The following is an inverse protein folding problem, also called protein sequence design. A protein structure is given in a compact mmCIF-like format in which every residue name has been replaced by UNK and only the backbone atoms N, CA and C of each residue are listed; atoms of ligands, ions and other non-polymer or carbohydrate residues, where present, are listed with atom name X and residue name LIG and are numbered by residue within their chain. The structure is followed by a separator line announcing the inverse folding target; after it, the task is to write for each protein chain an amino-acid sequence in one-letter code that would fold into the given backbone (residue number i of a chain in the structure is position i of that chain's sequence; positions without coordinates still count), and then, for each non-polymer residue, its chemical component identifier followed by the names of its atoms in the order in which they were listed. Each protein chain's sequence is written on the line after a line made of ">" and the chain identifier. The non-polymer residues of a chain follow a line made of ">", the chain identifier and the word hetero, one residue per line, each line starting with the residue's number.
data_IF_684740175152
#
_entry.id   IF_684740175152
#
_cell.length_a   1.000
_cell.length_b   1.000
_cell.length_c   1.000
_cell.angle_alpha   90.00
_cell.angle_beta   90.00
_cell.angle_gamma   90.00
#
_symmetry.space_group_name_H-M   'P 1'
#
loop_
_entity.id
_entity.type
_entity.pdbx_description
1 polymer ?
#
# COMPACT_ATOMS: atom_id res chain seq x y z
N UNK A 1 -9.60 20.43 8.98
CA UNK A 1 -10.02 19.57 7.50
C UNK A 1 -8.69 18.44 7.20
N UNK A 2 -9.19 17.04 6.70
CA UNK A 2 -7.71 16.15 6.61
C UNK A 2 -8.31 16.01 5.25
N UNK A 3 -6.48 16.11 4.27
CA UNK A 3 -6.72 15.35 3.06
C UNK A 3 -5.90 14.37 2.98
N UNK A 4 -6.80 12.98 2.43
CA UNK A 4 -6.30 11.67 2.31
C UNK A 4 -7.00 11.23 1.06
N UNK A 5 -6.02 9.78 1.49
CA UNK A 5 -6.48 9.03 0.08
C UNK A 5 -7.56 7.54 0.87
N UNK A 6 -8.54 7.29 0.47
CA UNK A 6 -9.17 6.13 0.52
C UNK A 6 -9.69 4.95 0.08
N UNK A 7 -9.30 3.69 0.64
CA UNK A 7 -9.60 2.51 -0.21
C UNK A 7 -10.86 2.08 0.41
N UNK A 8 -12.07 2.02 -1.05
CA UNK A 8 -13.05 1.11 -1.13
C UNK A 8 -13.06 -0.11 -1.71
N UNK A 9 -13.29 -1.41 -0.57
CA UNK A 9 -13.24 -2.42 -0.93
C UNK A 9 -14.49 -3.26 -0.84
N UNK A 10 -15.18 -3.63 -2.13
CA UNK A 10 -16.62 -3.97 -2.06
C UNK A 10 -16.21 -5.69 -2.30
N UNK A 11 -16.73 -5.99 -0.43
CA UNK A 11 -16.25 -8.05 -0.71
C UNK A 11 -17.32 -8.36 -0.88
N UNK A 12 -18.57 -7.67 -1.81
CA UNK A 12 -19.94 -8.64 -2.27
C UNK A 12 -19.28 -9.21 -3.88
N UNK A 13 -18.34 -8.20 -4.27
CA UNK A 13 -18.04 -8.75 -5.61
C UNK A 13 -16.84 -9.62 -5.18
N UNK A 14 -16.17 -10.03 -3.92
CA UNK A 14 -15.15 -10.67 -4.17
C UNK A 14 -15.79 -12.41 -4.48
N UNK A 15 -14.86 -13.04 -4.99
CA UNK A 15 -15.23 -14.85 -5.00
C UNK A 15 -13.27 -15.24 -4.87
N UNK A 16 -14.04 -16.33 -4.57
CA UNK A 16 -12.35 -17.22 -4.48
C UNK A 16 -12.08 -17.59 -5.79
N UNK A 17 -10.68 -17.87 -5.89
CA UNK A 17 -9.93 -18.52 -7.28
C UNK A 17 -11.12 -17.92 -8.86
N UNK A 18 -11.91 -16.76 -8.84
CA UNK A 18 -12.14 -16.21 -9.63
C UNK A 18 -11.76 -14.75 -9.76
N UNK A 19 -12.04 -13.94 -11.29
CA UNK A 19 -11.26 -12.85 -11.56
C UNK A 19 -11.68 -11.98 -10.76
N UNK A 20 -10.76 -10.83 -9.90
CA UNK A 20 -11.30 -9.36 -9.43
C UNK A 20 -12.40 -8.62 -10.59
N UNK A 21 -14.00 -9.41 -9.98
CA UNK A 21 -14.64 -8.44 -10.89
C UNK A 21 -14.91 -6.73 -10.63
N UNK A 22 -15.34 -6.10 -12.01
CA UNK A 22 -15.15 -4.34 -11.69
C UNK A 22 -16.35 -4.31 -10.74
N UNK A 23 -15.84 -2.70 -10.04
CA UNK A 23 -16.27 -2.40 -8.94
C UNK A 23 -15.53 -2.95 -7.74
N UNK A 24 -15.02 -3.61 -7.30
CA UNK A 24 -14.38 -4.05 -6.14
C UNK A 24 -13.58 -3.36 -5.64
N UNK A 25 -12.75 -2.62 -5.77
CA UNK A 25 -11.48 -2.10 -5.71
C UNK A 25 -11.81 -0.50 -6.22
N UNK A 26 -12.25 0.81 -5.45
CA UNK A 26 -12.48 2.18 -5.44
C UNK A 26 -10.91 2.94 -4.70
N UNK A 27 -10.38 3.60 -5.66
CA UNK A 27 -9.72 4.46 -4.78
C UNK A 27 -10.27 6.39 -4.81
N UNK A 28 -9.85 6.53 -4.09
CA UNK A 28 -10.28 8.26 -3.83
C UNK A 28 -9.13 9.41 -3.30
N UNK A 29 -9.25 10.26 -3.70
CA UNK A 29 -8.19 11.02 -3.31
C UNK A 29 -8.96 12.58 -2.69
N UNK A 30 -8.73 13.27 -1.90
CA UNK A 30 -9.41 14.44 -1.41
C UNK A 30 -8.27 15.32 -1.05
N UNK A 31 -8.65 16.73 -1.64
CA UNK A 31 -7.63 17.89 -1.39
C UNK A 31 -8.67 18.86 -0.80
N UNK A 32 -8.52 20.32 -0.72
CA UNK A 32 -9.81 21.37 -0.19
C UNK A 32 -10.25 21.88 -1.85
N UNK A 33 -11.48 21.60 -1.84
CA UNK A 33 -12.03 22.06 -2.99
C UNK A 33 -12.45 21.14 -4.46
N UNK A 34 -11.97 19.39 -3.56
CA UNK A 34 -11.95 18.50 -4.90
C UNK A 34 -11.76 17.24 -4.45
N UNK A 35 -12.57 16.35 -4.99
CA UNK A 35 -12.50 14.85 -4.51
C UNK A 35 -12.02 14.58 -6.11
N UNK A 36 -11.45 13.38 -6.05
CA UNK A 36 -10.77 12.26 -7.22
C UNK A 36 -10.87 11.26 -6.97
N UNK A 37 -12.03 9.69 -7.65
CA UNK A 37 -12.21 8.82 -7.00
C UNK A 37 -12.50 8.06 -8.80
N UNK A 38 -12.14 6.85 -8.54
CA UNK A 38 -12.17 6.01 -9.57
C UNK A 38 -12.46 4.45 -9.06
N UNK A 39 -12.99 3.79 -9.84
CA UNK A 39 -12.81 2.19 -9.81
C UNK A 39 -11.36 1.52 -10.58
N UNK A 40 -10.41 1.53 -9.65
CA UNK A 40 -9.36 0.81 -9.59
C UNK A 40 -8.95 -0.79 -10.13
N UNK A 41 -10.06 -1.22 -9.96
CA UNK A 41 -10.07 -3.18 -10.23
C UNK A 41 -9.11 -3.81 -11.06
N UNK A 42 -9.40 -2.86 -12.27
CA UNK A 42 -8.40 -3.66 -13.42
C UNK A 42 -7.27 -3.00 -13.05
N UNK A 43 -6.50 -2.51 -12.49
CA UNK A 43 -5.30 -2.18 -12.09
C UNK A 43 -4.84 -3.20 -10.76
N UNK A 44 -5.62 -3.18 -9.86
CA UNK A 44 -5.34 -3.92 -8.90
C UNK A 44 -5.52 -5.62 -9.55
N UNK A 45 -5.94 -6.27 -10.21
CA UNK A 45 -6.47 -7.13 -10.87
C UNK A 45 -5.08 -7.57 -11.72
N UNK A 46 -4.03 -6.57 -12.51
CA UNK A 46 -3.13 -6.49 -13.36
C UNK A 46 -1.45 -6.50 -12.38
N UNK A 47 -2.02 -5.39 -11.32
CA UNK A 47 -0.53 -5.31 -10.69
C UNK A 47 -0.83 -6.08 -9.30
N UNK A 48 -1.78 -7.23 -8.93
CA UNK A 48 -1.49 -8.01 -7.72
C UNK A 48 -1.96 -7.03 -6.40
N UNK A 49 -1.30 -5.68 -6.41
CA UNK A 49 -1.65 -5.24 -4.99
C UNK A 49 -2.23 -3.41 -5.27
N UNK A 50 -2.43 -3.26 -4.58
CA UNK A 50 -2.15 -1.79 -4.19
C UNK A 50 -1.85 -0.95 -3.08
N UNK A 51 -0.57 -0.30 -2.95
CA UNK A 51 0.10 0.11 -1.76
C UNK A 51 -0.16 1.98 -1.57
N UNK A 52 -0.30 1.83 -0.69
CA UNK A 52 -1.03 4.01 -0.11
C UNK A 52 0.17 4.11 1.19
N UNK A 53 1.49 5.34 0.90
CA UNK A 53 2.37 5.70 1.69
C UNK A 53 2.56 7.27 1.24
N UNK A 54 1.52 7.94 1.35
CA UNK A 54 1.58 9.25 1.66
C UNK A 54 1.96 9.95 0.27
N UNK A 55 1.53 9.38 -0.55
CA UNK A 55 1.77 9.87 -2.17
C UNK A 55 0.53 9.87 -2.83
N UNK A 56 0.52 11.26 -3.55
CA UNK A 56 -0.78 11.20 -4.36
C UNK A 56 -0.50 10.09 -5.56
N UNK A 57 -1.68 9.29 -5.86
CA UNK A 57 -1.61 8.47 -7.11
C UNK A 57 -1.96 8.84 -8.51
N UNK A 58 -3.46 9.83 -8.21
CA UNK A 58 -4.03 10.22 -9.60
C UNK A 58 -3.01 11.29 -9.69
N UNK A 59 -2.82 11.70 -11.01
CA UNK A 59 -1.76 12.47 -11.82
C UNK A 59 -2.29 14.20 -11.18
N UNK A 60 -3.71 14.33 -11.73
CA UNK A 60 -4.59 15.60 -11.08
C UNK A 60 -4.57 16.11 -9.56
N UNK A 61 -4.40 15.35 -8.67
CA UNK A 61 -4.36 15.41 -7.08
C UNK A 61 -2.88 15.95 -6.96
N UNK A 62 -1.57 14.90 -7.67
CA UNK A 62 -0.51 15.28 -7.64
C UNK A 62 -0.23 16.08 -7.80
N UNK A 63 -0.21 16.88 -9.31
CA UNK A 63 -0.45 18.75 -9.80
C UNK A 63 -0.73 19.36 -8.89
N UNK A 64 -1.97 19.08 -8.80
CA UNK A 64 -2.83 20.32 -7.67
C UNK A 64 -2.09 20.39 -6.01
N UNK A 65 -1.25 19.13 -5.43
CA UNK A 65 -0.98 19.16 -4.36
C UNK A 65 0.46 19.89 -4.21
N UNK A 66 0.92 20.19 -5.34
CA UNK A 66 2.54 20.88 -5.42
C UNK A 66 3.14 19.72 -5.35
N UNK A 67 3.16 18.08 -5.61
CA UNK A 67 4.03 17.37 -5.50
C UNK A 67 5.25 17.47 -6.59
N UNK A 68 4.12 17.52 -7.67
CA UNK A 68 4.87 17.55 -8.71
C UNK A 68 6.19 18.99 -8.89
N UNK A 69 6.09 19.84 -8.31
CA UNK A 69 6.89 20.72 -7.87
C UNK A 69 7.66 20.05 -7.07
N UNK A 70 8.06 19.25 -6.14
CA UNK A 70 8.51 18.85 -5.28
C UNK A 70 9.63 18.00 -5.36
N UNK A 71 8.80 17.03 -6.46
CA UNK A 71 9.73 15.94 -7.17
C UNK A 71 10.54 16.64 -8.15
N UNK A 72 10.04 17.88 -8.76
CA UNK A 72 11.01 18.48 -9.61
C UNK A 72 12.88 19.18 -8.80
N UNK A 73 12.33 19.57 -7.54
CA UNK A 73 13.15 19.99 -6.70
C UNK A 73 13.90 19.24 -6.35
N UNK A 74 13.59 18.54 -5.05
CA UNK A 74 13.95 17.15 -4.53
C UNK A 74 13.82 15.90 -5.19
N UNK A 75 13.64 15.48 -6.58
CA UNK A 75 13.32 13.94 -6.91
C UNK A 75 12.82 13.14 -6.42
N UNK A 76 13.34 11.75 -6.51
CA UNK A 76 12.11 10.80 -6.37
C UNK A 76 11.79 10.34 -5.44
N UNK A 77 11.98 10.89 -4.17
CA UNK A 77 11.15 10.64 -2.51
C UNK A 77 9.97 11.62 -3.03
N UNK A 78 9.38 12.14 -3.39
CA UNK A 78 8.32 13.15 -3.84
C UNK A 78 7.48 12.45 -4.98
N UNK A 79 7.86 11.07 -5.44
CA UNK A 79 7.17 10.44 -6.83
C UNK A 79 6.01 9.46 -6.22
N UNK A 80 5.44 9.10 -6.67
CA UNK A 80 4.56 7.89 -6.06
C UNK A 80 5.33 6.37 -6.56
N UNK A 81 6.32 5.82 -7.63
CA UNK A 81 6.76 5.01 -8.14
C UNK A 81 8.35 4.68 -6.98
N UNK A 82 8.66 6.19 -7.47
CA UNK A 82 10.04 5.83 -7.18
C UNK A 82 10.98 5.83 -5.26
N UNK A 83 9.91 6.50 -4.60
CA UNK A 83 9.94 6.76 -3.38
C UNK A 83 10.17 5.30 -2.29
N UNK A 84 11.16 5.98 -1.57
CA UNK A 84 11.49 4.26 -0.48
C UNK A 84 10.39 3.27 -0.56
N UNK A 85 8.96 3.79 0.08
CA UNK A 85 7.84 2.76 0.60
C UNK A 85 7.59 2.29 -0.77
N UNK A 86 7.33 2.88 -2.08
CA UNK A 86 6.64 2.78 -3.00
C UNK A 86 7.66 1.64 -4.14
N UNK A 87 8.94 1.90 -3.78
CA UNK A 87 9.95 0.94 -4.00
C UNK A 87 9.78 -0.81 -3.37
N UNK A 88 9.76 -0.41 -1.95
CA UNK A 88 9.58 -1.70 -1.11
C UNK A 88 8.48 -2.11 -1.54
N UNK A 89 7.54 -1.43 -1.62
CA UNK A 89 6.48 -2.60 -2.03
C UNK A 89 6.23 -2.91 -3.31
N UNK A 90 6.80 -2.54 -4.65
CA UNK A 90 7.22 -3.25 -5.68
C UNK A 90 8.10 -3.88 -5.53
N UNK A 91 8.84 -4.09 -4.81
CA UNK A 91 10.03 -5.24 -4.36
C UNK A 91 8.79 -6.39 -3.98
N UNK A 92 8.31 -6.22 -2.66
CA UNK A 92 7.97 -7.29 -1.47
C UNK A 92 6.20 -7.51 -1.90
N UNK A 93 5.67 -6.89 -2.53
CA UNK A 93 4.05 -6.71 -2.10
C UNK A 93 3.89 -8.41 -3.03
N UNK A 94 4.15 -8.51 -4.22
CA UNK A 94 4.24 -9.34 -4.87
C UNK A 94 3.98 -10.53 -4.56
N UNK A 95 4.96 -10.77 -3.48
CA UNK A 95 5.51 -12.47 -2.64
C UNK A 95 4.87 -12.84 -1.19
N UNK A 96 4.04 -11.79 -1.09
CA UNK A 96 2.95 -12.07 0.02
C UNK A 96 1.91 -13.14 -0.31
N UNK A 97 1.68 -14.47 0.36
CA UNK A 97 0.82 -15.38 0.18
C UNK A 97 0.13 -15.76 1.01
N UNK A 98 0.37 -15.16 2.22
CA UNK A 98 -0.53 -15.08 3.51
C UNK A 98 -0.45 -13.98 4.17
N UNK A 99 -1.31 -13.92 5.44
CA UNK A 99 -1.40 -13.39 6.35
C UNK A 99 -0.75 -13.11 6.97
N UNK A 100 0.68 -13.48 7.52
CA UNK A 100 1.87 -13.82 8.51
C UNK A 100 2.57 -13.17 7.27
N UNK A 101 3.29 -13.49 6.18
CA UNK A 101 3.37 -12.49 5.11
C UNK A 101 3.06 -11.16 5.23
N UNK A 102 1.99 -10.72 5.22
CA UNK A 102 1.10 -9.60 4.71
C UNK A 102 1.79 -8.67 6.38
N UNK A 103 1.56 -9.12 7.43
CA UNK A 103 2.30 -8.71 8.64
C UNK A 103 3.26 -8.43 8.91
N UNK A 104 4.53 -9.32 8.04
CA UNK A 104 5.84 -9.47 8.36
C UNK A 104 6.13 -8.01 6.97
N UNK A 105 5.50 -8.22 6.34
CA UNK A 105 5.78 -7.00 4.77
C UNK A 105 5.57 -5.67 6.00
N UNK A 106 4.39 -5.34 6.17
CA UNK A 106 3.32 -4.43 6.98
C UNK A 106 4.74 -3.48 8.14
N UNK A 107 4.98 -5.10 8.97
CA UNK A 107 6.17 -4.56 9.71
C UNK A 107 7.40 -4.05 9.67
N UNK A 108 7.50 -4.00 8.21
CA UNK A 108 8.82 -3.98 7.52
C UNK A 108 10.07 -2.50 8.22
N UNK A 109 11.15 -3.24 9.01
CA UNK A 109 11.87 -2.00 8.75
C UNK A 109 13.51 -2.43 8.93
N UNK A 110 14.69 -1.66 8.35
CA UNK A 110 15.51 -2.57 8.18
C UNK A 110 16.50 -1.79 7.54
N UNK A 111 17.09 -0.47 7.94
CA UNK A 111 17.41 0.80 7.62
C UNK A 111 18.64 0.20 7.28
N UNK A 112 19.44 -0.48 8.10
CA UNK A 112 21.10 -1.50 7.75
C UNK A 112 20.76 -2.03 6.87
N UNK A 113 20.07 -2.89 6.55
CA UNK A 113 19.79 -4.46 5.52
C UNK A 113 19.07 -4.11 4.13
N UNK A 114 18.38 -3.03 4.55
CA UNK A 114 17.53 -3.01 3.45
C UNK A 114 17.31 -1.90 2.64
N UNK A 115 18.63 -1.66 1.51
CA UNK A 115 19.33 -1.10 0.49
C UNK A 115 17.81 0.27 0.16
N UNK A 116 16.83 0.13 0.10
CA UNK A 116 15.90 0.76 -0.45
C UNK A 116 15.10 1.46 0.24
N UNK A 117 16.17 1.61 1.84
CA UNK A 117 15.88 2.66 2.91
C UNK A 117 16.89 3.80 3.13
N UNK A 118 18.06 3.63 2.62
CA UNK A 118 18.88 4.45 2.38
C UNK A 118 19.73 5.09 3.83
N UNK A 119 19.81 3.95 4.91
CA UNK A 119 20.29 4.00 6.11
C UNK A 119 19.30 4.60 6.86
N UNK A 120 18.08 5.16 6.50
CA UNK A 120 16.67 6.13 7.21
C UNK A 120 16.08 5.13 7.43
N UNK A 121 15.99 4.96 8.99
CA UNK A 121 14.88 4.36 9.65
C UNK A 121 13.37 4.70 9.75
N UNK A 122 13.01 6.11 8.48
CA UNK A 122 12.10 6.48 8.74
C UNK A 122 11.51 6.05 7.27
N UNK A 123 12.39 5.52 6.60
CA UNK A 123 11.79 4.63 5.22
C UNK A 123 11.61 3.72 5.16
N UNK A 124 11.33 2.75 6.35
CA UNK A 124 10.77 1.95 6.22
C UNK A 124 9.33 1.65 5.91
N UNK A 125 8.33 0.65 5.73
CA UNK A 125 7.07 0.89 5.99
C UNK A 125 6.67 0.92 7.21
N UNK A 126 7.34 0.26 8.42
CA UNK A 126 7.00 0.56 9.70
C UNK A 126 8.04 1.63 10.25
N UNK A 127 8.11 2.85 9.70
CA UNK A 127 8.87 3.95 10.30
C UNK A 127 9.30 4.14 11.72
N UNK A 128 10.23 4.77 11.62
CA UNK A 128 11.06 4.89 13.58
C UNK A 128 11.68 5.68 13.40
N UNK A 129 11.15 6.75 13.32
CA UNK A 129 11.79 8.07 13.79
C UNK A 129 12.67 8.43 15.16
N UNK A 130 12.49 7.56 15.85
CA UNK A 130 13.02 7.57 17.26
C UNK A 130 15.02 6.66 16.99
N UNK A 131 14.96 6.00 15.90
CA UNK A 131 15.85 5.27 15.22
C UNK A 131 17.15 6.52 14.59
N UNK A 132 16.50 7.46 14.44
CA UNK A 132 17.23 8.69 13.54
C UNK A 132 18.44 8.79 14.14
N UNK A 133 19.91 8.59 13.18
CA UNK A 133 20.96 9.34 13.96
C UNK A 133 20.88 10.82 14.26
N UNK A 134 20.34 11.74 13.73
CA UNK A 134 19.90 12.51 14.35
C UNK A 134 18.73 12.98 13.88
N UNK A 135 17.80 14.24 14.68
CA UNK A 135 16.68 15.13 14.82
C UNK A 135 15.62 13.81 15.03
N UNK A 136 16.19 13.02 16.34
CA UNK A 136 15.05 11.60 16.74
C UNK A 136 13.57 12.35 17.31
N UNK A 137 12.45 11.58 17.07
CA UNK A 137 11.22 11.87 17.24
C UNK A 137 10.65 10.72 17.93
N UNK A 138 9.62 10.91 18.99
CA UNK A 138 8.74 9.64 18.90
C UNK A 138 7.91 9.60 18.17
N UNK A 139 8.17 9.57 16.80
CA UNK A 139 7.31 9.43 15.59
C UNK A 139 7.49 8.11 14.79
N UNK A 140 6.26 7.57 13.62
CA UNK A 140 6.86 6.45 13.51
C UNK A 140 5.35 5.47 12.82
N UNK A 141 5.49 4.91 12.89
CA UNK A 141 4.55 3.55 12.83
C UNK A 141 4.42 3.07 14.31
N UNK A 142 3.03 2.67 14.63
CA UNK A 142 2.50 2.14 15.83
C UNK A 142 1.56 1.01 16.21
N UNK A 143 1.03 0.52 15.09
CA UNK A 143 -0.10 -0.15 15.04
C UNK A 143 0.14 -1.09 13.57
N UNK A 144 -0.39 -2.12 12.77
CA UNK A 144 -0.57 -3.00 12.06
C UNK A 144 -1.97 -3.50 12.14
N UNK A 145 -3.09 -3.49 11.39
CA UNK A 145 -4.56 -4.10 10.84
C UNK A 145 -4.00 -4.74 9.51
N UNK A 146 -4.68 -6.10 10.25
CA UNK A 146 -4.93 -7.01 8.76
C UNK A 146 -5.98 -7.72 8.99
N UNK A 147 -6.76 -7.90 7.76
CA UNK A 147 -7.97 -8.66 7.55
C UNK A 147 -7.90 -9.34 6.23
N UNK A 148 -9.05 -10.37 6.36
CA UNK A 148 -9.21 -11.19 4.82
C UNK A 148 -10.48 -11.21 4.54
N UNK A 149 -10.56 -11.66 3.67
CA UNK A 149 -11.97 -11.45 3.12
C UNK A 149 -12.61 -12.77 4.00
N UNK A 150 -12.01 -14.29 4.36
CA UNK A 150 -12.52 -14.93 4.47
C UNK A 150 -13.16 -14.66 6.01
N UNK A 151 -12.52 -13.38 6.98
CA UNK A 151 -12.60 -13.20 7.91
C UNK A 151 -14.53 -12.32 8.24
N UNK A 152 -14.86 -11.60 6.88
CA UNK A 152 -15.34 -11.08 6.68
C UNK A 152 -16.34 -11.02 6.16
N UNK A 153 -16.57 -12.10 5.27
CA UNK A 153 -17.49 -12.78 4.49
C UNK A 153 -18.08 -14.01 4.94
N UNK A 154 -19.60 -14.26 5.47
CA UNK A 154 -20.30 -15.35 6.03
C UNK A 154 -19.85 -16.44 4.86
N UNK A 155 -19.72 -17.71 6.22
CA UNK A 155 -18.94 -19.03 6.17
C UNK A 155 -17.80 -18.94 5.41
N UNK A 156 -16.86 -17.86 5.20
CA UNK A 156 -15.65 -18.48 5.59
C UNK A 156 -14.71 -19.11 6.97
N UNK A 157 -14.25 -20.14 6.78
CA UNK A 157 -13.84 -20.80 7.92
C UNK A 157 -12.72 -20.07 8.29
N UNK A 158 -12.82 -19.35 9.11
CA UNK A 158 -11.47 -18.95 10.34
C UNK A 158 -10.30 -19.90 10.79
N UNK A 159 -10.07 -20.66 9.58
CA UNK A 159 -8.33 -21.02 9.74
C UNK A 159 -8.19 -21.10 8.03
N UNK A 160 -6.69 -20.44 8.70
CA UNK A 160 -5.60 -20.47 7.79
C UNK A 160 -5.57 -20.35 6.17
N UNK A 161 -6.23 -18.82 6.02
CA UNK A 161 -5.72 -18.41 4.86
C UNK A 161 -6.13 -18.80 3.36
N UNK A 162 -7.16 -17.84 3.25
CA UNK A 162 -7.48 -18.03 1.48
C UNK A 162 -6.67 -17.44 0.70
N UNK A 163 -5.83 -16.68 1.25
CA UNK A 163 -4.37 -15.76 0.66
C UNK A 163 -3.39 -17.06 -0.46
N UNK A 164 -3.12 -18.34 -0.15
CA UNK A 164 -2.87 -19.33 -0.46
C UNK A 164 -3.30 -19.81 -1.86
N UNK A 165 -4.49 -19.65 -2.45
CA UNK A 165 -5.39 -19.99 -3.61
C UNK A 165 -5.55 -19.01 -4.34
N UNK A 166 -5.59 -18.17 -3.93
CA UNK A 166 -5.50 -16.65 -5.18
C UNK A 166 -4.48 -16.06 -6.18
N UNK A 167 -3.57 -16.14 -5.87
CA UNK A 167 -2.24 -15.97 -6.26
C UNK A 167 -1.33 -16.80 -6.95
N UNK A 168 -1.92 -18.35 -6.88
CA UNK A 168 -1.08 -19.13 -7.84
C UNK A 168 -1.68 -19.47 -9.31
N UNK A 169 -0.71 -18.17 -9.73
CA UNK A 169 -0.50 -18.83 -11.24
C UNK A 169 -0.24 -20.26 -11.99
N UNK A 170 -1.08 -20.78 -13.02
CA UNK A 170 -0.47 -22.09 -12.99
C UNK A 170 1.01 -22.16 -13.63
N UNK A 171 1.59 -22.84 -12.73
CA UNK A 171 3.22 -23.37 -13.17
C UNK A 171 3.28 -23.62 -14.46
N UNK A 172 3.86 -23.26 -15.49
CA UNK A 172 4.24 -23.50 -16.99
C UNK A 172 5.65 -24.66 -16.53
#
# INVERSE_FOLDING_TARGET
>A
TYSCSWLGLDLKRWRAGAPLADGLFTLLEQLPGTVVWRDETARLREQGYHAQYNRPFFPSVFRRSGWAEMAREHGDFYTYAACPRGRIFARDAVNVSDVDGLKRLLRHNDPHGDPLQLGNAGYGIMARHDLQPTNRSAAGGCDTKVSDAAWVLPGGSGGDGVIAEALRRPRR
#
